data_IF_741011512254
#
_entry.id   IF_741011512254
#
_cell.length_a   1.000
_cell.length_b   1.000
_cell.length_c   1.000
_cell.angle_alpha   90.00
_cell.angle_beta   90.00
_cell.angle_gamma   90.00
#
_symmetry.space_group_name_H-M   'P 1'
#
loop_
_entity.id
_entity.type
_entity.pdbx_description
1 polymer ?
#
# COMPACT_ATOMS: atom_id res chain seq x y z
N UNK A 1 8.26 1.95 9.75
CA UNK A 1 9.07 2.81 8.85
C UNK A 1 8.63 2.37 7.29
N UNK A 2 8.59 2.90 6.40
CA UNK A 2 8.54 2.53 4.88
C UNK A 2 10.14 3.13 4.13
N UNK A 3 10.27 2.13 3.66
CA UNK A 3 11.67 2.58 2.71
C UNK A 3 11.13 2.63 0.94
N UNK A 4 11.32 3.29 0.75
CA UNK A 4 10.36 3.54 -0.89
C UNK A 4 11.19 4.90 -1.40
N UNK A 5 11.55 4.80 -2.76
CA UNK A 5 12.31 6.04 -3.50
C UNK A 5 11.09 7.24 -3.27
N UNK A 6 11.00 8.46 -3.63
CA UNK A 6 10.60 9.17 -3.45
C UNK A 6 9.28 9.51 -4.12
N UNK A 7 8.02 9.40 -3.96
CA UNK A 7 6.96 9.03 -4.58
C UNK A 7 5.69 10.16 -4.51
N UNK A 8 4.62 10.30 -4.85
CA UNK A 8 3.59 10.55 -4.50
C UNK A 8 2.75 9.89 -3.85
N UNK A 9 2.32 10.63 -2.56
CA UNK A 9 1.35 10.16 -1.56
C UNK A 9 -0.08 11.04 -1.67
N UNK A 10 -1.46 10.77 -1.64
CA UNK A 10 -2.67 10.98 -1.90
C UNK A 10 -3.44 10.44 -0.84
N UNK A 11 -3.94 11.32 0.14
CA UNK A 11 -5.29 10.80 0.70
C UNK A 11 -6.58 10.63 0.11
N UNK A 12 -7.37 9.39 0.59
CA UNK A 12 -8.25 9.30 0.19
C UNK A 12 -9.46 10.39 -0.07
N UNK A 13 -9.20 10.94 1.16
CA UNK A 13 -10.26 11.68 2.44
C UNK A 13 -9.84 12.84 3.08
N UNK A 14 -10.53 13.53 3.92
CA UNK A 14 -10.21 14.82 4.83
C UNK A 14 -8.88 14.11 5.86
N UNK A 15 -9.73 12.96 6.37
CA UNK A 15 -9.00 12.19 7.57
C UNK A 15 -7.63 11.56 7.36
N UNK A 16 -7.37 11.12 6.02
CA UNK A 16 -6.14 10.01 5.66
C UNK A 16 -5.16 12.02 5.22
N UNK A 17 -5.94 12.95 4.93
CA UNK A 17 -4.98 14.60 4.44
C UNK A 17 -4.45 15.02 5.93
N UNK A 18 -5.46 14.81 6.58
CA UNK A 18 -4.57 15.34 8.47
C UNK A 18 -3.32 14.61 8.72
N UNK A 19 -3.28 13.11 8.44
CA UNK A 19 -2.82 12.49 8.67
C UNK A 19 -1.27 11.97 7.41
N UNK A 20 -1.48 12.87 6.82
CA UNK A 20 -0.23 12.57 5.25
C UNK A 20 1.02 12.90 6.28
N UNK A 21 1.17 14.17 6.99
CA UNK A 21 2.25 13.91 7.33
C UNK A 21 3.38 12.74 8.02
N UNK A 22 2.39 11.82 7.98
CA UNK A 22 2.85 10.76 9.18
C UNK A 22 2.43 9.44 8.95
N UNK A 23 2.52 9.05 7.07
CA UNK A 23 1.96 8.56 6.34
C UNK A 23 2.67 7.09 6.38
N UNK A 24 4.08 7.59 6.35
CA UNK A 24 5.24 6.47 6.27
C UNK A 24 5.82 5.79 7.76
N UNK A 25 5.27 6.24 9.16
CA UNK A 25 4.82 4.80 10.48
C UNK A 25 3.58 5.12 10.89
N UNK A 26 4.09 4.16 11.52
CA UNK A 26 2.40 3.46 12.68
C UNK A 26 2.46 4.58 14.04
N UNK A 27 1.86 5.41 14.80
CA UNK A 27 1.58 5.30 15.52
C UNK A 27 0.64 4.65 16.72
N UNK A 28 0.99 4.98 17.90
CA UNK A 28 1.01 3.89 18.91
C UNK A 28 -0.70 3.79 18.89
N UNK A 29 -1.37 2.39 19.29
CA UNK A 29 -2.78 2.44 18.97
C UNK A 29 -3.67 3.10 20.18
N UNK A 30 -4.49 3.99 19.40
CA UNK A 30 -5.28 4.78 20.04
C UNK A 30 -7.05 4.26 20.20
N UNK A 31 -7.60 4.78 21.02
CA UNK A 31 -9.22 4.31 21.31
C UNK A 31 -10.00 4.61 20.43
N UNK A 32 -9.05 6.15 20.04
CA UNK A 32 -10.46 7.13 19.03
C UNK A 32 -9.41 7.14 17.85
N UNK A 33 -8.61 6.11 17.36
CA UNK A 33 -7.98 6.65 16.26
C UNK A 33 -8.97 6.22 14.87
N UNK A 34 -8.77 6.99 13.69
CA UNK A 34 -9.94 6.83 12.39
C UNK A 34 -8.64 6.18 11.52
N UNK A 35 -9.13 5.10 10.76
CA UNK A 35 -8.51 4.76 9.58
C UNK A 35 -8.14 5.53 8.67
N UNK A 36 -7.00 5.90 7.90
CA UNK A 36 -6.24 6.20 6.97
C UNK A 36 -6.23 5.42 5.80
N UNK A 37 -6.59 6.26 4.75
CA UNK A 37 -5.87 5.38 2.99
C UNK A 37 -5.04 6.25 2.26
N UNK A 38 -3.98 6.08 1.77
CA UNK A 38 -3.35 6.32 1.12
C UNK A 38 -3.08 5.88 -0.43
N UNK A 39 -2.96 6.41 -1.03
CA UNK A 39 -2.43 6.00 -2.43
C UNK A 39 -1.03 6.28 -3.11
N UNK A 40 -0.66 5.44 -2.79
CA UNK A 40 0.99 5.77 -3.69
C UNK A 40 0.63 5.64 -5.03
N UNK A 41 1.77 6.29 -6.07
CA UNK A 41 2.14 6.62 -7.30
C UNK A 41 3.78 6.17 -7.62
N UNK A 42 3.77 4.76 -6.90
CA UNK A 42 4.92 4.63 -7.44
C UNK A 42 5.65 3.97 -8.92
N UNK A 43 6.67 4.37 -8.50
CA UNK A 43 7.50 4.28 -10.48
C UNK A 43 7.06 2.67 -10.10
N UNK A 44 7.62 2.32 -11.83
CA UNK A 44 7.96 1.06 -12.35
C UNK A 44 9.18 1.18 -13.15
N UNK A 45 9.82 -0.03 -12.37
CA UNK A 45 11.31 -0.38 -13.10
C UNK A 45 10.99 -0.83 -14.29
N UNK A 46 12.55 -1.19 -14.75
CA UNK A 46 12.34 -1.24 -16.31
C UNK A 46 11.86 -2.38 -16.57
N UNK A 47 11.93 -3.38 -15.45
CA UNK A 47 11.40 -4.80 -15.68
C UNK A 47 9.54 -4.90 -15.58
N UNK A 48 9.32 -3.79 -15.66
CA UNK A 48 7.69 -3.50 -15.64
C UNK A 48 7.30 -3.84 -13.97
N UNK A 49 7.69 -4.00 -12.81
CA UNK A 49 7.53 -4.47 -11.42
C UNK A 49 7.61 -2.65 -10.26
N UNK A 50 6.75 -2.50 -9.59
CA UNK A 50 6.53 -1.55 -8.83
C UNK A 50 6.69 -2.24 -7.30
N UNK A 51 7.36 -1.67 -6.23
CA UNK A 51 7.13 -2.20 -4.63
C UNK A 51 7.73 -1.04 -4.12
N UNK A 52 7.32 -1.69 -3.03
CA UNK A 52 7.38 -0.86 -1.71
C UNK A 52 8.21 -1.75 -0.66
N UNK A 53 8.96 -1.35 0.69
CA UNK A 53 9.04 -2.23 1.56
C UNK A 53 8.56 -1.42 2.83
N UNK A 54 8.46 -2.18 4.05
CA UNK A 54 8.14 -1.46 5.47
C UNK A 54 9.11 -2.40 6.45
N UNK A 55 9.63 -1.28 7.20
CA UNK A 55 10.49 -1.94 8.65
C UNK A 55 9.34 -1.90 9.76
N UNK A 56 10.35 -3.00 10.42
CA UNK A 56 10.19 -2.88 11.92
C UNK A 56 11.52 -2.64 12.33
N UNK A 57 12.34 -1.71 12.71
CA UNK A 57 13.59 -2.12 13.37
C UNK A 57 13.67 -2.59 14.53
N UNK A 58 12.60 -2.80 15.42
CA UNK A 58 12.53 -3.45 17.11
C UNK A 58 12.53 -4.30 16.47
N UNK A 59 12.01 -4.71 15.53
CA UNK A 59 11.69 -6.45 15.25
C UNK A 59 12.83 -6.92 14.27
N UNK A 60 13.37 -6.04 14.20
CA UNK A 60 14.61 -6.42 13.02
C UNK A 60 13.85 -7.48 11.53
N UNK A 61 12.92 -6.91 11.35
CA UNK A 61 12.18 -7.46 10.20
C UNK A 61 11.92 -6.67 9.06
N UNK A 62 12.10 -6.98 8.03
CA UNK A 62 11.50 -6.05 6.65
C UNK A 62 10.83 -6.97 5.89
N UNK A 63 10.10 -6.43 5.19
CA UNK A 63 8.82 -7.12 4.11
C UNK A 63 9.10 -6.13 2.61
N UNK A 64 8.97 -6.67 1.67
CA UNK A 64 9.22 -5.83 0.37
C UNK A 64 8.14 -7.25 -0.14
N UNK A 65 7.42 -6.21 -0.52
CA UNK A 65 6.09 -6.43 -2.25
C UNK A 65 6.36 -6.06 -3.11
N UNK A 66 6.99 -6.35 -4.39
CA UNK A 66 6.64 -6.10 -5.74
C UNK A 66 5.52 -6.57 -6.51
N UNK A 67 5.31 -5.67 -7.53
CA UNK A 67 4.31 -6.53 -8.07
C UNK A 67 4.23 -5.60 -9.43
N UNK A 68 3.61 -6.46 -10.57
CA UNK A 68 3.52 -6.27 -12.07
C UNK A 68 2.51 -5.08 -12.14
N UNK A 69 2.90 -3.55 -12.15
CA UNK A 69 2.87 -2.09 -12.41
C UNK A 69 1.34 -2.24 -13.43
N UNK A 70 1.83 -3.31 -14.55
CA UNK A 70 0.84 -3.23 -15.66
C UNK A 70 -0.53 -3.80 -15.56
N UNK A 71 -0.48 -4.56 -14.40
CA UNK A 71 -1.89 -5.51 -14.56
C UNK A 71 -2.65 -4.91 -12.86
N UNK A 72 -1.86 -4.29 -12.12
CA UNK A 72 -2.12 -3.43 -10.78
C UNK A 72 -1.59 -2.05 -10.77
N UNK A 73 -1.83 -1.36 -11.60
CA UNK A 73 -1.54 0.18 -11.33
C UNK A 73 -1.70 0.90 -10.40
N UNK A 74 -2.39 0.64 -9.14
CA UNK A 74 -2.41 1.52 -8.33
C UNK A 74 -1.91 0.54 -7.02
N UNK A 75 -1.26 1.27 -6.08
CA UNK A 75 -0.95 1.11 -4.31
C UNK A 75 -1.66 1.54 -3.52
N UNK A 76 -2.70 0.95 -2.95
CA UNK A 76 -3.32 1.48 -1.45
C UNK A 76 -2.76 1.19 -0.59
N UNK A 77 -2.47 1.93 0.18
CA UNK A 77 -1.97 1.73 1.97
C UNK A 77 -2.91 2.33 2.92
N UNK A 78 -3.83 1.00 3.52
CA UNK A 78 -4.44 1.01 4.75
C UNK A 78 -3.99 1.43 6.01
N UNK A 79 -4.11 2.28 6.50
CA UNK A 79 -3.32 2.36 7.95
C UNK A 79 -4.71 2.30 9.36
N UNK A 80 -4.54 1.35 9.81
CA UNK A 80 -5.52 1.08 11.19
C UNK A 80 -4.50 0.86 12.56
N UNK A 81 -4.62 2.58 13.54
CA UNK A 81 -3.93 2.20 14.80
C UNK A 81 -4.73 2.19 15.59
N UNK A 82 -6.42 1.67 15.53
CA UNK A 82 -7.08 1.53 16.51
C UNK A 82 -6.72 0.43 17.55
N UNK A 83 -7.05 0.71 18.86
CA UNK A 83 -6.45 -0.09 19.77
C UNK A 83 -7.49 -1.30 19.62
N UNK A 84 -6.96 -2.65 20.04
CA UNK A 84 -8.15 -4.10 19.49
C UNK A 84 -8.23 -3.74 17.81
N UNK A 85 -7.53 -2.67 16.91
CA UNK A 85 -7.87 -3.46 15.39
C UNK A 85 -6.62 -2.75 15.11
N UNK A 86 -5.72 -2.93 15.49
CA UNK A 86 -4.24 -2.64 14.71
C UNK A 86 -3.64 -3.10 13.75
N UNK A 87 -3.82 -2.39 12.35
CA UNK A 87 -3.17 -3.28 11.28
C UNK A 87 -2.87 -2.08 10.01
N UNK A 88 -2.27 -2.68 9.28
CA UNK A 88 -1.50 -2.34 7.91
C UNK A 88 -1.88 -3.12 7.22
N UNK A 89 -2.83 -1.95 6.05
CA UNK A 89 -2.75 -3.09 4.59
C UNK A 89 -2.02 -2.11 3.67
N UNK A 90 -1.02 -3.52 2.81
CA UNK A 90 -0.39 -3.16 1.65
C UNK A 90 -0.88 -3.56 0.43
N UNK A 91 -1.70 -3.11 -0.21
CA UNK A 91 -2.37 -3.23 -1.58
C UNK A 91 -2.89 -2.99 -2.53
N UNK A 92 -1.45 -3.97 -3.40
CA UNK A 92 -1.07 -3.50 -4.93
C UNK A 92 -2.83 -3.83 -5.52
N UNK A 93 -3.38 -2.85 -6.22
CA UNK A 93 -4.40 -3.18 -6.54
C UNK A 93 -4.91 -2.63 -7.93
N UNK A 94 -5.79 -3.01 -8.67
CA UNK A 94 -6.26 -2.75 -10.17
C UNK A 94 -7.54 -1.98 -10.29
N UNK A 95 -8.03 -1.54 -8.70
CA UNK A 95 -8.86 -1.04 -8.62
C UNK A 95 -9.08 0.28 -7.63
N UNK A 96 -9.82 1.30 -7.33
CA UNK A 96 -10.15 2.12 -6.58
C UNK A 96 -11.07 1.54 -5.10
N UNK A 97 -10.49 1.87 -3.75
CA UNK A 97 -11.23 1.86 -2.81
C UNK A 97 -12.60 2.79 -3.03
N UNK A 98 -13.05 3.31 -3.80
CA UNK A 98 -13.99 4.58 -3.65
C UNK A 98 -15.30 3.13 -4.02
N UNK A 99 -14.98 2.35 -4.44
CA UNK A 99 -16.12 1.22 -5.19
C UNK A 99 -16.28 1.66 -6.24
N UNK A 100 -16.87 0.24 -7.06
CA UNK A 100 -17.13 -0.49 -8.69
C UNK A 100 -17.82 1.00 -9.07
N UNK A 101 -18.90 1.20 -8.87
CA UNK A 101 -19.43 2.39 -9.30
C UNK A 101 -18.69 4.03 -9.58
N UNK A 102 -17.73 4.36 -8.57
CA UNK A 102 -16.95 5.48 -9.27
C UNK A 102 -15.84 4.84 -10.07
N UNK A 103 -15.30 3.55 -10.08
CA UNK A 103 -14.42 3.14 -11.12
C UNK A 103 -14.87 3.38 -12.56
N UNK A 104 -16.45 3.05 -12.35
CA UNK A 104 -17.20 2.97 -13.88
C UNK A 104 -17.71 4.13 -14.09
N UNK A 105 -17.96 5.18 -13.47
CA UNK A 105 -18.05 6.69 -13.77
C UNK A 105 -16.61 7.15 -13.96
N UNK A 106 -15.91 7.11 -13.56
CA UNK A 106 -13.98 7.42 -13.59
C UNK A 106 -13.64 6.72 -15.01
N UNK A 107 -14.02 6.08 -15.23
CA UNK A 107 -13.59 5.24 -16.65
C UNK A 107 -12.31 4.05 -16.25
N UNK A 108 -12.29 4.29 -15.30
CA UNK A 108 -10.85 3.14 -14.25
C UNK A 108 -11.50 1.73 -14.73
N UNK A 109 -12.50 1.28 -14.04
CA UNK A 109 -13.11 -0.34 -14.13
C UNK A 109 -12.75 -0.78 -15.28
N UNK A 110 -11.82 -1.85 -14.87
CA UNK A 110 -11.34 -2.70 -16.09
C UNK A 110 -12.05 -3.78 -15.87
N UNK A 111 -12.30 -4.14 -17.48
CA UNK A 111 -13.61 -5.16 -18.06
C UNK A 111 -12.40 -6.45 -18.87
N UNK A 112 -13.12 -7.42 -18.35
CA UNK A 112 -12.32 -9.09 -18.51
C UNK A 112 -13.44 -9.14 -19.75
N UNK A 113 -13.13 -9.84 -20.79
CA UNK A 113 -13.66 -10.30 -21.66
C UNK A 113 -14.03 -12.00 -21.62
N UNK A 114 -15.55 -12.74 -22.23
CA UNK A 114 -15.79 -13.79 -22.08
C UNK A 114 -14.49 -14.48 -23.10
N UNK A 115 -13.74 -15.87 -21.51
CA UNK A 115 -12.28 -16.09 -22.46
C UNK A 115 -11.56 -15.60 -21.94
N UNK A 116 -11.02 -14.45 -21.65
CA UNK A 116 -9.99 -13.79 -21.62
C UNK A 116 -9.56 -14.33 -19.98
N UNK A 117 -8.36 -13.80 -19.83
CA UNK A 117 -7.77 -14.13 -18.65
C UNK A 117 -6.41 -13.00 -18.29
N UNK A 118 -6.36 -12.68 -16.63
CA UNK A 118 -5.20 -12.01 -16.53
C UNK A 118 -4.28 -12.88 -15.87
N UNK A 119 -3.69 -12.24 -15.62
CA UNK A 119 -2.13 -13.04 -14.46
C UNK A 119 -1.75 -11.64 -13.83
N UNK A 120 -1.48 -12.01 -12.22
CA UNK A 120 -1.04 -11.02 -11.27
C UNK A 120 0.19 -11.58 -10.62
N UNK A 121 1.34 -10.30 -10.97
CA UNK A 121 2.48 -11.15 -10.16
C UNK A 121 2.71 -10.22 -8.90
N UNK A 122 2.99 -10.74 -7.75
CA UNK A 122 3.50 -10.29 -6.52
C UNK A 122 4.26 -11.39 -6.22
N UNK A 123 5.48 -10.48 -5.73
CA UNK A 123 6.64 -10.83 -4.66
C UNK A 123 6.61 -10.52 -3.22
N UNK A 124 6.67 -11.19 -2.28
CA UNK A 124 6.93 -10.97 -1.10
C UNK A 124 8.24 -11.27 -0.88
N UNK A 125 9.12 -10.30 -0.17
CA UNK A 125 10.16 -10.64 0.76
C UNK A 125 10.74 -10.59 1.63
N UNK A 126 10.52 -11.59 2.40
CA UNK A 126 11.08 -11.64 4.19
C UNK A 126 12.35 -11.27 4.03
N UNK A 127 13.11 -10.39 5.44
CA UNK A 127 14.55 -10.41 5.77
C UNK A 127 14.58 -10.10 7.02
N UNK A 128 15.24 -10.77 7.89
CA UNK A 128 15.23 -10.87 9.34
C UNK A 128 16.71 -10.37 9.37
N UNK A 129 16.58 -8.99 10.05
CA UNK A 129 18.22 -8.44 10.50
C UNK A 129 18.17 -8.43 11.95
N UNK A 130 19.11 -9.56 12.40
CA UNK A 130 19.44 -9.52 13.76
C UNK A 130 18.95 -7.98 14.04
N UNK A 131 19.20 -7.57 15.44
CA UNK A 131 19.23 -6.36 15.25
C UNK A 131 20.55 -6.14 15.85
N UNK A 132 21.76 -4.73 15.36
CA UNK A 132 22.86 -4.35 15.92
C UNK A 132 22.60 -4.59 17.33
N UNK A 133 23.27 -5.10 18.21
CA UNK A 133 23.68 -5.19 19.60
C UNK A 133 24.35 -3.82 19.58
N UNK A 134 23.95 -3.02 20.57
CA UNK A 134 24.61 -1.67 20.64
C UNK A 134 26.63 -2.22 21.54
#
# INVERSE_FOLDING_TARGET
MFDVEAHEVIPRDAEAAAGLAGWDRLDEPRADYREQCFYHRLPAGPDGMAGIAVENPALGIRLRIEYSAGTLPNFVQWKNCLSGGYALGLEPTNASVLGRAADIGNGTARKIQPGESVEFDLIFRFEHRLPVRP
#
